data_IF_182816681671
#
_entry.id   IF_182816681671
#
_cell.length_a   1.000
_cell.length_b   1.000
_cell.length_c   1.000
_cell.angle_alpha   90.00
_cell.angle_beta   90.00
_cell.angle_gamma   90.00
#
_symmetry.space_group_name_H-M   'P 1'
#
loop_
_entity.id
_entity.type
_entity.pdbx_description
1 polymer ?
#
# COMPACT_ATOMS: atom_id res chain seq x y z
N UNK A 1 -29.07 -13.12 14.17
CA UNK A 1 -28.05 -11.57 14.89
C UNK A 1 -28.79 -11.21 15.57
N UNK A 2 -28.16 -11.29 16.93
CA UNK A 2 -28.58 -10.29 18.18
C UNK A 2 -28.96 -8.49 17.84
N UNK A 3 -30.04 -8.43 18.34
CA UNK A 3 -30.66 -6.85 17.65
C UNK A 3 -29.71 -5.52 18.19
N UNK A 4 -28.96 -5.60 19.20
CA UNK A 4 -27.54 -4.37 19.34
C UNK A 4 -27.19 -4.26 18.12
N UNK A 5 -26.75 -5.86 17.60
CA UNK A 5 -25.53 -5.83 15.92
C UNK A 5 -26.28 -5.13 14.77
N UNK A 6 -27.87 -5.14 14.90
CA UNK A 6 -28.77 -4.33 13.55
C UNK A 6 -29.04 -3.62 14.08
N UNK A 7 -28.99 -3.06 15.04
CA UNK A 7 -29.01 -1.38 15.22
C UNK A 7 -27.74 -0.85 15.18
N UNK A 8 -26.43 -1.32 15.53
CA UNK A 8 -25.17 -0.34 15.21
C UNK A 8 -25.04 -0.79 13.29
N UNK A 9 -25.18 -1.39 12.80
CA UNK A 9 -25.55 -1.69 11.61
C UNK A 9 -25.59 -0.70 10.77
N UNK A 10 -27.14 -0.88 11.32
CA UNK A 10 -27.71 0.49 10.58
C UNK A 10 -27.71 1.88 10.90
N UNK A 11 -26.72 1.88 12.10
CA UNK A 11 -26.14 3.28 12.44
C UNK A 11 -25.02 3.81 11.26
N UNK A 12 -24.22 2.43 11.19
CA UNK A 12 -23.05 2.47 10.39
C UNK A 12 -23.58 2.79 8.79
N UNK A 13 -24.86 2.68 8.59
CA UNK A 13 -25.15 2.85 7.13
C UNK A 13 -25.65 1.54 6.44
N UNK A 14 -25.36 0.26 6.80
CA UNK A 14 -25.31 -1.16 6.19
C UNK A 14 -26.73 -1.18 6.53
N UNK A 15 -27.78 -1.31 5.39
CA UNK A 15 -28.85 -1.47 5.97
C UNK A 15 -29.91 -2.20 5.02
N UNK A 16 -29.07 -3.27 4.43
CA UNK A 16 -29.59 -3.94 2.85
C UNK A 16 -28.73 -5.64 3.44
N UNK A 17 -29.32 -6.54 3.12
CA UNK A 17 -28.82 -8.00 3.30
C UNK A 17 -27.38 -7.76 2.71
N UNK A 18 -26.84 -7.02 1.87
CA UNK A 18 -25.81 -7.06 0.52
C UNK A 18 -24.97 -6.36 1.36
N UNK A 19 -25.33 -5.11 1.54
CA UNK A 19 -24.44 -4.35 2.84
C UNK A 19 -23.89 -5.08 3.86
N UNK A 20 -24.69 -6.18 4.43
CA UNK A 20 -24.16 -6.72 5.96
C UNK A 20 -23.14 -8.02 5.43
N UNK A 21 -23.64 -8.61 4.04
CA UNK A 21 -22.31 -9.31 3.73
C UNK A 21 -21.13 -8.66 3.31
N UNK A 22 -21.44 -7.69 2.84
CA UNK A 22 -20.01 -6.85 2.23
C UNK A 22 -19.43 -6.84 3.51
N UNK A 23 -19.73 -6.37 4.78
CA UNK A 23 -19.59 -5.71 5.83
C UNK A 23 -18.84 -7.16 6.45
N UNK A 24 -19.43 -8.05 6.73
CA UNK A 24 -18.82 -9.39 7.38
C UNK A 24 -18.07 -10.22 6.91
N UNK A 25 -18.38 -10.32 5.49
CA UNK A 25 -17.38 -11.54 4.51
C UNK A 25 -16.98 -11.23 3.39
N UNK A 26 -16.91 -10.10 3.14
CA UNK A 26 -15.53 -9.36 2.20
C UNK A 26 -14.63 -10.05 1.67
N UNK A 27 -14.27 -11.04 3.12
CA UNK A 27 -13.37 -11.88 3.21
C UNK A 27 -13.41 -13.42 3.09
N UNK A 28 -14.49 -13.73 3.24
CA UNK A 28 -14.64 -15.51 3.53
C UNK A 28 -15.50 -16.07 2.36
N UNK A 29 -14.86 -16.41 1.34
CA UNK A 29 -14.65 -17.50 0.86
C UNK A 29 -13.04 -18.33 0.79
N UNK A 30 -12.68 -19.20 1.87
CA UNK A 30 -11.45 -19.58 1.55
C UNK A 30 -11.06 -19.67 0.11
N UNK A 31 -9.98 -18.62 0.18
CA UNK A 31 -8.87 -18.58 -0.90
C UNK A 31 -9.14 -17.63 -1.98
N UNK A 32 -10.03 -16.96 -1.93
CA UNK A 32 -10.79 -16.26 -2.87
C UNK A 32 -10.97 -15.22 -2.45
N UNK A 33 -9.71 -14.15 -1.71
CA UNK A 33 -10.35 -12.51 -1.42
C UNK A 33 -10.89 -11.92 -2.79
N UNK A 34 -12.47 -11.48 -2.51
CA UNK A 34 -13.43 -11.14 -3.46
C UNK A 34 -12.92 -9.65 -3.76
N UNK A 35 -12.14 -9.41 -4.80
CA UNK A 35 -11.48 -8.61 -5.57
C UNK A 35 -12.40 -7.66 -5.94
N UNK A 36 -13.56 -8.05 -6.50
CA UNK A 36 -15.03 -7.21 -7.17
C UNK A 36 -15.26 -6.09 -6.41
N UNK A 37 -15.04 -5.98 -4.54
CA UNK A 37 -15.58 -5.65 -3.78
C UNK A 37 -14.44 -4.00 -3.56
N UNK A 38 -13.01 -4.28 -3.95
CA UNK A 38 -12.13 -3.49 -3.50
C UNK A 38 -12.42 -2.39 -5.07
N UNK A 39 -11.52 -1.39 -4.56
CA UNK A 39 -11.87 -0.08 -5.51
C UNK A 39 -10.75 -0.48 -6.60
N UNK A 40 -11.03 -0.20 -7.58
CA UNK A 40 -10.27 -0.13 -8.72
C UNK A 40 -8.51 0.73 -8.06
N UNK A 41 -7.27 0.45 -8.07
CA UNK A 41 -6.39 1.27 -7.47
C UNK A 41 -5.90 2.35 -8.19
N UNK A 42 -6.04 1.86 -9.55
CA UNK A 42 -6.16 3.76 -10.81
C UNK A 42 -6.94 4.61 -10.92
N UNK A 43 -7.89 4.26 -9.85
CA UNK A 43 -8.42 5.70 -9.17
C UNK A 43 -8.54 6.73 -8.60
N UNK A 44 -7.22 6.39 -7.61
CA UNK A 44 -5.90 7.15 -6.79
C UNK A 44 -4.89 7.64 -7.91
N UNK A 45 -5.43 9.14 -8.02
CA UNK A 45 -4.57 9.81 -8.59
C UNK A 45 -3.19 9.81 -8.86
N UNK A 46 -2.32 9.27 -9.86
CA UNK A 46 -1.36 9.47 -10.33
C UNK A 46 -0.62 8.26 -9.98
N UNK A 47 -1.59 7.17 -9.90
CA UNK A 47 -1.28 5.78 -9.72
C UNK A 47 -0.41 4.82 -10.95
N UNK A 48 -1.37 5.43 -12.04
CA UNK A 48 -0.59 4.58 -13.56
C UNK A 48 0.51 5.42 -13.79
N UNK A 49 1.06 6.70 -13.14
CA UNK A 49 2.68 7.49 -13.48
C UNK A 49 3.24 6.54 -12.58
N UNK A 50 3.07 6.72 -11.18
CA UNK A 50 3.52 5.89 -10.45
C UNK A 50 4.32 4.39 -10.93
N UNK A 51 3.55 3.66 -11.45
CA UNK A 51 3.47 2.13 -11.74
C UNK A 51 4.38 2.18 -12.57
N UNK A 52 4.13 3.16 -13.79
CA UNK A 52 5.25 2.92 -15.02
C UNK A 52 6.33 3.69 -14.36
N UNK A 53 6.65 4.37 -13.91
CA UNK A 53 8.16 4.55 -13.38
C UNK A 53 8.70 3.69 -12.51
N UNK A 54 8.13 2.84 -11.90
CA UNK A 54 8.69 1.87 -11.05
C UNK A 54 9.14 0.24 -12.39
N UNK A 55 8.43 0.12 -12.71
CA UNK A 55 8.79 -0.56 -14.24
C UNK A 55 9.86 -0.35 -14.84
N UNK A 56 9.72 1.36 -15.18
CA UNK A 56 11.34 1.60 -16.07
C UNK A 56 12.19 1.37 -15.44
N UNK A 57 12.01 1.86 -13.99
CA UNK A 57 13.47 1.98 -12.89
C UNK A 57 13.80 0.55 -12.59
N UNK A 58 12.86 -1.08 -12.88
CA UNK A 58 13.38 -2.07 -12.75
C UNK A 58 14.15 -2.23 -14.04
N UNK A 59 13.46 -2.15 -15.18
CA UNK A 59 14.28 -2.47 -16.41
C UNK A 59 15.21 -1.85 -16.91
N UNK A 60 15.33 -0.96 -15.92
CA UNK A 60 16.75 -0.07 -16.42
C UNK A 60 17.84 -1.04 -15.58
N UNK A 61 17.45 -1.56 -14.20
CA UNK A 61 18.56 -1.37 -13.43
C UNK A 61 18.95 -0.55 -12.00
N UNK A 62 18.05 0.42 -12.24
CA UNK A 62 18.30 1.59 -11.42
C UNK A 62 17.90 1.21 -9.69
N UNK A 63 18.51 1.76 -8.89
CA UNK A 63 18.66 1.68 -7.23
C UNK A 63 17.29 2.08 -7.19
N UNK A 64 17.01 1.19 -6.44
CA UNK A 64 15.35 1.48 -6.01
C UNK A 64 15.61 1.87 -4.28
N UNK A 65 14.98 2.50 -3.80
CA UNK A 65 14.89 2.90 -2.11
C UNK A 65 13.38 3.04 -1.81
N UNK A 66 12.97 2.47 -1.20
CA UNK A 66 11.26 2.56 -0.32
C UNK A 66 11.30 2.88 1.21
N UNK A 67 10.60 4.30 0.56
CA UNK A 67 10.56 4.72 2.09
C UNK A 67 9.31 4.84 2.66
N UNK A 68 9.06 4.22 3.99
CA UNK A 68 8.01 4.44 4.49
C UNK A 68 7.28 5.36 6.03
N UNK A 69 6.52 5.18 6.28
CA UNK A 69 6.00 6.28 7.09
C UNK A 69 6.63 5.37 8.61
N UNK A 70 6.49 5.69 9.98
CA UNK A 70 7.18 5.38 11.00
C UNK A 70 5.68 4.31 11.65
N UNK A 71 4.58 4.50 11.29
CA UNK A 71 3.53 3.84 11.55
C UNK A 71 3.35 2.67 10.81
N UNK A 72 1.94 1.42 11.91
CA UNK A 72 2.45 0.01 11.76
C UNK A 72 1.81 -0.02 9.77
N UNK A 73 1.13 0.74 9.61
CA UNK A 73 0.63 0.89 8.13
C UNK A 73 2.20 0.89 7.14
N UNK A 74 2.76 2.29 7.59
CA UNK A 74 3.84 2.45 6.51
C UNK A 74 5.15 0.91 6.54
N UNK A 75 5.45 0.39 7.49
CA UNK A 75 6.29 -0.42 8.08
C UNK A 75 5.89 -1.84 6.99
N UNK A 76 4.00 -2.17 7.66
CA UNK A 76 3.87 -3.06 6.63
C UNK A 76 4.10 -2.92 5.17
N UNK A 77 3.52 -1.66 5.01
CA UNK A 77 3.76 -1.27 3.46
C UNK A 77 5.27 -1.63 2.66
N UNK A 78 6.02 -1.34 3.46
CA UNK A 78 7.37 -0.94 2.88
C UNK A 78 7.78 -2.50 2.84
N UNK A 79 7.00 -3.44 4.47
CA UNK A 79 7.95 -4.42 3.59
C UNK A 79 7.54 -5.27 2.97
N UNK A 80 5.73 -4.89 2.13
CA UNK A 80 5.61 -5.90 1.25
C UNK A 80 6.39 -5.45 -0.41
N UNK A 81 6.51 -4.18 -0.09
CA UNK A 81 6.89 -3.45 -1.66
C UNK A 81 8.56 -4.06 -1.49
N UNK A 82 9.01 -3.58 -0.28
CA UNK A 82 10.54 -4.72 -0.62
C UNK A 82 10.65 -5.93 -1.24
N UNK A 83 9.85 -6.97 -0.28
CA UNK A 83 9.68 -7.99 -1.11
C UNK A 83 9.10 -8.36 -2.21
N UNK A 84 8.51 -7.57 -2.91
CA UNK A 84 8.07 -7.82 -4.44
C UNK A 84 9.09 -7.60 -5.31
N UNK A 85 10.00 -5.99 -4.79
CA UNK A 85 11.10 -5.54 -6.12
C UNK A 85 12.29 -6.61 -5.39
N UNK A 86 12.53 -7.11 -4.69
CA UNK A 86 12.85 -8.19 -4.34
C UNK A 86 13.30 -9.60 -5.25
N UNK A 87 11.96 -10.29 -5.29
CA UNK A 87 11.33 -11.34 -5.95
C UNK A 87 11.68 -10.62 -7.43
N UNK A 88 11.42 -9.64 -8.03
CA UNK A 88 11.98 -9.22 -9.47
C UNK A 88 13.11 -8.98 -9.62
N UNK A 89 14.13 -9.17 -8.98
CA UNK A 89 15.31 -9.57 -8.79
C UNK A 89 16.03 -7.82 -9.13
N UNK A 90 15.51 -7.02 -8.09
CA UNK A 90 16.16 -6.09 -7.63
C UNK A 90 16.76 -6.08 -5.99
N UNK A 91 18.14 -5.30 -6.19
CA UNK A 91 18.09 -5.17 -4.15
C UNK A 91 17.66 -3.62 -3.73
N UNK A 92 16.50 -3.70 -3.42
CA UNK A 92 15.78 -2.78 -2.75
C UNK A 92 16.62 -2.11 -1.67
N UNK A 93 16.25 -0.80 -1.36
CA UNK A 93 17.05 -0.31 -0.05
C UNK A 93 15.53 0.16 1.01
N UNK A 94 15.39 -0.01 2.18
CA UNK A 94 14.50 0.75 2.55
C UNK A 94 14.80 1.46 4.03
N UNK A 95 14.26 2.97 4.19
CA UNK A 95 14.30 3.35 5.05
C UNK A 95 13.25 4.11 6.17
N UNK A 96 13.14 4.04 7.30
CA UNK A 96 12.23 4.50 8.22
C UNK A 96 12.84 6.03 8.85
N UNK A 97 12.40 6.60 8.81
CA UNK A 97 12.29 8.19 8.87
C UNK A 97 12.02 8.35 10.49
N UNK A 98 13.24 8.25 11.45
CA UNK A 98 12.80 8.47 12.78
C UNK A 98 13.04 10.27 12.79
N UNK A 99 12.09 10.45 14.18
CA UNK A 99 12.30 12.30 15.18
C UNK A 99 11.96 12.77 14.09
N UNK A 100 11.47 14.26 14.00
CA UNK A 100 11.53 15.54 13.33
C UNK A 100 11.72 16.18 12.05
N UNK A 101 12.14 15.13 11.32
CA UNK A 101 12.69 15.06 10.47
C UNK A 101 11.08 14.80 8.92
N UNK A 102 9.81 14.74 9.52
CA UNK A 102 8.49 14.39 9.15
C UNK A 102 8.61 14.94 7.52
N UNK A 103 9.25 16.76 7.65
CA UNK A 103 9.07 17.36 6.27
C UNK A 103 10.31 17.08 5.35
N UNK A 104 11.63 16.30 5.75
CA UNK A 104 12.31 16.10 4.91
C UNK A 104 12.26 15.16 3.83
N UNK A 105 11.81 14.53 3.86
CA UNK A 105 11.72 13.43 2.95
C UNK A 105 11.11 13.16 1.78
N UNK A 106 10.24 13.99 1.84
CA UNK A 106 9.28 14.54 0.19
C UNK A 106 10.62 15.30 -0.30
N UNK A 107 11.86 16.04 0.05
CA UNK A 107 12.63 17.17 -0.86
C UNK A 107 14.03 15.43 -1.40
N UNK A 108 14.33 14.90 -0.64
CA UNK A 108 15.37 13.55 -0.88
C UNK A 108 14.77 12.94 -2.27
N UNK A 109 13.48 12.57 -2.77
CA UNK A 109 12.75 11.95 -3.40
C UNK A 109 13.57 12.29 -4.79
N UNK A 110 13.87 13.80 -5.02
CA UNK A 110 13.91 14.47 -6.39
C UNK A 110 15.44 14.33 -6.55
N UNK A 111 16.46 13.82 -6.01
CA UNK A 111 17.65 14.21 -6.37
C UNK A 111 18.97 13.35 -5.63
N UNK A 112 18.73 11.83 -5.65
CA UNK A 112 19.60 11.11 -5.60
C UNK A 112 20.52 9.63 -6.51
N UNK A 113 20.70 9.86 -7.78
CA UNK A 113 21.92 9.13 -8.54
C UNK A 113 22.55 8.82 -7.11
N UNK A 114 22.44 7.49 -6.68
CA UNK A 114 22.85 6.67 -5.96
C UNK A 114 24.85 6.90 -6.38
N UNK A 115 25.54 7.15 -6.21
CA UNK A 115 27.30 7.73 -6.17
C UNK A 115 27.73 6.23 -5.58
N UNK A 116 28.23 5.59 -5.87
CA UNK A 116 28.68 4.84 -5.38
C UNK A 116 30.14 5.41 -4.12
N UNK A 117 29.67 5.43 -2.50
CA UNK A 117 31.02 5.73 -1.84
C UNK A 117 31.83 4.39 -2.07
N UNK A 118 33.21 4.81 -2.76
CA UNK A 118 34.06 4.07 -2.87
C UNK A 118 34.72 3.42 -1.01
#
# INVERSE_FOLDING_TARGET
>A
MPEVIVKLLYMRGVCDFSGVQRFFYSSTEHSKTNLQWLYDPFLMKDCKEACDRVITAINNGEKIMVLGDYDVDGTCGVSLFYLFLKELGTEPRSIFPTGSRKGMVFQMMQLIPLKRRA
#
